data_IF_382127341568
#
_entry.id   IF_382127341568
#
_cell.length_a   1.000
_cell.length_b   1.000
_cell.length_c   1.000
_cell.angle_alpha   90.00
_cell.angle_beta   90.00
_cell.angle_gamma   90.00
#
_symmetry.space_group_name_H-M   'P 1'
#
loop_
_entity.id
_entity.type
_entity.pdbx_description
1 polymer ?
#
# COMPACT_ATOMS: atom_id res chain seq x y z
N UNK A 1 -8.53 19.70 -22.25
CA UNK A 1 -8.31 18.07 -21.95
C UNK A 1 -7.52 18.26 -20.47
N UNK A 2 -8.20 18.00 -19.17
CA UNK A 2 -7.66 18.26 -18.09
C UNK A 2 -6.61 16.72 -18.01
N UNK A 3 -5.24 16.67 -17.76
CA UNK A 3 -4.66 15.70 -17.74
C UNK A 3 -5.16 14.35 -16.44
N UNK A 4 -5.20 13.15 -17.05
CA UNK A 4 -5.63 12.45 -15.93
C UNK A 4 -4.49 12.09 -15.24
N UNK A 5 -4.22 12.08 -13.95
CA UNK A 5 -3.13 11.54 -13.44
C UNK A 5 -3.66 10.82 -12.30
N UNK A 6 -2.10 9.50 -11.78
CA UNK A 6 -2.23 9.11 -10.61
C UNK A 6 -2.03 9.99 -8.93
N UNK A 7 -2.69 9.88 -8.46
CA UNK A 7 -2.46 10.77 -7.02
C UNK A 7 -1.83 9.81 -5.94
N UNK A 8 -2.24 8.61 -5.84
CA UNK A 8 -1.49 7.72 -4.83
C UNK A 8 -1.40 6.25 -5.48
N UNK A 9 -0.15 5.92 -4.54
CA UNK A 9 -0.18 4.09 -5.10
C UNK A 9 -0.28 3.65 -3.48
N UNK A 10 -1.45 2.78 -3.93
CA UNK A 10 -1.32 1.89 -2.84
C UNK A 10 -0.72 0.47 -2.83
N UNK A 11 -0.62 -0.12 -1.61
CA UNK A 11 0.34 -1.28 -1.71
C UNK A 11 -0.30 -2.49 -0.27
N UNK A 12 -1.20 -3.89 -0.84
CA UNK A 12 -1.24 -4.05 0.05
C UNK A 12 -0.04 -5.37 0.25
N UNK A 13 0.82 -5.99 1.13
CA UNK A 13 1.89 -7.03 0.67
C UNK A 13 2.23 -7.65 2.51
N UNK A 14 2.43 -8.87 1.47
CA UNK A 14 2.28 -9.50 2.84
C UNK A 14 3.54 -10.10 3.83
N UNK A 15 3.15 -10.32 5.50
CA UNK A 15 3.69 -10.08 6.46
C UNK A 15 5.84 -10.25 6.50
N UNK A 16 5.81 -11.03 5.73
CA UNK A 16 6.94 -11.61 5.46
C UNK A 16 8.27 -10.93 4.48
N UNK A 17 7.47 -9.62 3.54
CA UNK A 17 7.88 -8.76 2.85
C UNK A 17 8.77 -7.99 3.77
N UNK A 18 9.64 -8.16 4.29
CA UNK A 18 10.37 -7.22 5.30
C UNK A 18 11.32 -6.22 4.84
N UNK A 19 11.97 -6.64 3.97
CA UNK A 19 13.03 -6.02 2.63
C UNK A 19 12.38 -4.78 1.98
N UNK A 20 11.29 -5.41 1.40
CA UNK A 20 10.43 -4.81 0.69
C UNK A 20 9.68 -3.33 1.61
N UNK A 21 8.90 -3.82 2.67
CA UNK A 21 8.88 -3.23 3.44
C UNK A 21 9.29 -1.66 3.94
N UNK A 22 10.70 -2.11 4.44
CA UNK A 22 12.01 -1.01 4.42
C UNK A 22 11.78 0.02 3.63
N UNK A 23 11.94 -0.91 1.76
CA UNK A 23 11.94 -0.04 1.06
C UNK A 23 10.77 1.32 0.93
N UNK A 24 9.48 0.82 1.29
CA UNK A 24 8.58 1.40 0.91
C UNK A 24 8.75 2.88 2.27
N UNK A 25 9.19 2.55 3.52
CA UNK A 25 9.09 3.37 4.50
C UNK A 25 10.13 4.35 4.40
N UNK A 26 11.24 3.95 3.63
CA UNK A 26 12.26 5.01 3.51
C UNK A 26 11.79 5.79 1.89
N UNK A 27 10.97 5.31 0.85
CA UNK A 27 10.43 6.12 -0.27
C UNK A 27 9.00 6.94 0.60
N UNK A 28 8.81 7.11 1.38
CA UNK A 28 7.57 7.72 2.03
C UNK A 28 6.34 6.89 2.26
N UNK A 29 5.95 5.77 2.13
CA UNK A 29 4.95 5.10 2.50
C UNK A 29 4.42 4.82 3.84
N UNK A 30 3.27 5.27 3.99
CA UNK A 30 2.84 5.02 5.34
C UNK A 30 1.93 4.10 5.40
N UNK A 31 1.77 3.41 6.73
CA UNK A 31 0.63 2.53 6.96
C UNK A 31 -0.33 3.18 7.26
N UNK A 32 -1.84 2.22 6.27
CA UNK A 32 -3.51 3.11 6.57
C UNK A 32 -3.90 1.27 6.58
N UNK A 33 -5.65 2.04 6.94
CA UNK A 33 -6.27 0.38 7.05
C UNK A 33 -6.74 -0.06 5.57
N UNK A 34 -6.93 -1.65 6.03
CA UNK A 34 -6.99 -2.70 4.69
C UNK A 34 -7.57 -1.83 3.82
N UNK A 35 -7.35 -1.91 2.24
CA UNK A 35 -7.97 -1.04 1.41
C UNK A 35 -9.32 -2.14 0.86
N UNK A 36 -10.47 -1.18 0.64
CA UNK A 36 -11.45 -2.44 0.35
C UNK A 36 -11.07 -2.88 -1.19
N UNK A 37 -10.22 -2.33 -2.09
CA UNK A 37 -10.37 -3.27 -3.21
C UNK A 37 -8.77 -4.33 -3.34
N UNK A 38 -8.39 -4.51 -2.33
CA UNK A 38 -7.50 -5.26 -1.64
C UNK A 38 -7.90 -7.10 -2.36
N UNK A 39 -6.93 -7.42 -2.97
CA UNK A 39 -7.27 -8.72 -3.70
C UNK A 39 -7.03 -9.94 -2.67
N UNK A 40 -6.12 -9.67 -1.97
CA UNK A 40 -6.22 -10.54 -0.66
C UNK A 40 -7.37 -10.78 0.30
N UNK A 41 -7.85 -12.15 0.54
CA UNK A 41 -8.96 -12.13 1.52
C UNK A 41 -9.46 -11.79 2.54
N UNK A 42 -10.22 -11.27 3.26
CA UNK A 42 -10.42 -10.34 4.25
C UNK A 42 -10.34 -11.15 5.50
N UNK A 43 -10.50 -12.06 5.51
CA UNK A 43 -9.89 -13.25 6.65
C UNK A 43 -8.28 -12.92 6.79
N UNK A 44 -7.62 -12.97 5.74
CA UNK A 44 -5.76 -12.65 6.01
C UNK A 44 -5.41 -11.14 6.04
N UNK A 45 -6.50 -9.87 6.25
CA UNK A 45 -6.10 -8.61 6.32
C UNK A 45 -5.59 -8.29 7.48
N UNK A 46 -5.41 -8.82 8.49
CA UNK A 46 -4.88 -8.72 9.71
C UNK A 46 -3.30 -9.19 9.76
N UNK A 47 -3.05 -9.86 8.90
CA UNK A 47 -1.74 -10.41 8.65
C UNK A 47 -1.22 -10.03 7.34
N UNK A 48 -1.64 -8.98 6.74
CA UNK A 48 -1.44 -8.33 5.78
C UNK A 48 -1.07 -6.52 6.42
N UNK A 49 0.22 -5.91 5.33
CA UNK A 49 0.59 -4.66 5.71
C UNK A 49 -0.12 -4.18 4.27
N UNK A 50 -0.75 -2.64 4.53
CA UNK A 50 -1.24 -1.75 4.02
C UNK A 50 -0.54 -0.37 3.85
N UNK A 51 -0.19 -0.02 2.93
CA UNK A 51 0.89 1.36 2.80
C UNK A 51 0.18 2.36 1.52
N UNK A 52 0.80 3.30 1.80
CA UNK A 52 0.16 4.30 0.82
C UNK A 52 1.38 5.53 0.69
N UNK A 53 1.32 6.29 -0.21
CA UNK A 53 2.16 7.33 -0.87
C UNK A 53 1.47 7.75 -1.85
N UNK A 54 1.55 9.63 -1.55
CA UNK A 54 1.00 10.31 -2.63
C UNK A 54 1.74 10.71 -3.26
N UNK A 55 1.28 10.86 -4.83
CA UNK A 55 2.29 11.10 -5.78
C UNK A 55 2.06 12.37 -6.06
N UNK A 56 3.11 13.22 -6.60
CA UNK A 56 3.17 14.72 -6.42
C UNK A 56 2.44 15.13 -7.48
#
# INVERSE_FOLDING_TARGET
MMPVGYREVILDTGPFMTSAHRLYEAAGFLDIPACAEAEVPQALHHDWRFMSCKLL
#
